data_IF_971751484190
#
_entry.id   IF_971751484190
#
_cell.length_a   1.000
_cell.length_b   1.000
_cell.length_c   1.000
_cell.angle_alpha   90.00
_cell.angle_beta   90.00
_cell.angle_gamma   90.00
#
_symmetry.space_group_name_H-M   'P 1'
#
loop_
_entity.id
_entity.type
_entity.pdbx_description
1 polymer ?
#
# COMPACT_ATOMS: atom_id res chain seq x y z
N UNK A 1 15.74 19.09 34.29
CA UNK A 1 13.98 19.56 33.11
C UNK A 1 14.24 18.11 32.93
N UNK A 2 13.37 17.83 33.54
CA UNK A 2 13.19 16.03 32.10
C UNK A 2 11.71 16.67 31.25
N UNK A 3 12.27 16.76 29.50
CA UNK A 3 11.08 17.34 28.33
C UNK A 3 10.51 15.95 28.68
N UNK A 4 9.27 15.93 29.23
CA UNK A 4 8.32 14.76 29.11
C UNK A 4 7.85 14.91 27.34
N UNK A 5 8.45 14.23 26.40
CA UNK A 5 8.01 14.16 25.09
C UNK A 5 6.21 13.37 25.24
N UNK A 6 5.60 14.02 25.03
CA UNK A 6 4.14 13.47 24.64
C UNK A 6 4.17 12.77 23.46
N UNK A 7 4.12 11.43 23.30
CA UNK A 7 3.93 10.37 22.46
C UNK A 7 2.88 10.92 21.66
N UNK A 8 2.48 11.36 21.17
CA UNK A 8 1.02 11.83 20.13
C UNK A 8 0.97 10.60 19.77
N UNK A 9 -0.33 9.68 20.40
CA UNK A 9 -0.71 8.38 20.03
C UNK A 9 -1.54 9.17 18.49
N UNK A 10 -0.97 8.64 17.29
CA UNK A 10 -1.32 8.90 15.92
C UNK A 10 -2.34 7.64 15.61
N UNK A 11 -3.43 8.03 15.66
CA UNK A 11 -4.34 7.02 15.09
C UNK A 11 -4.32 6.91 13.62
N UNK A 12 -3.90 5.50 13.59
CA UNK A 12 -3.47 5.08 12.34
C UNK A 12 -4.68 4.96 11.02
N UNK A 13 -4.37 5.57 10.18
CA UNK A 13 -5.82 5.43 9.04
C UNK A 13 -5.86 3.49 8.63
N UNK A 14 -6.27 3.13 8.35
CA UNK A 14 -6.64 1.29 8.39
C UNK A 14 -6.46 1.79 6.62
N UNK A 15 -5.16 0.98 5.93
CA UNK A 15 -4.96 0.53 4.62
C UNK A 15 -6.40 0.09 4.06
N UNK A 16 -6.57 1.10 2.76
CA UNK A 16 -7.59 0.83 1.90
C UNK A 16 -7.14 0.73 0.40
N UNK A 17 -6.72 -0.13 -0.64
CA UNK A 17 -6.01 0.03 -1.79
C UNK A 17 -7.19 0.47 -2.69
N UNK A 18 -7.23 1.81 -3.78
CA UNK A 18 -7.82 2.13 -4.19
C UNK A 18 -8.19 1.06 -5.55
N UNK A 19 -8.96 1.15 -6.16
CA UNK A 19 -9.41 0.49 -7.22
C UNK A 19 -8.39 0.36 -8.31
N UNK A 20 -8.48 -1.19 -8.84
CA UNK A 20 -6.95 -1.18 -9.93
C UNK A 20 -7.45 -0.22 -10.97
N UNK A 21 -6.35 0.52 -11.99
CA UNK A 21 -6.68 0.78 -12.99
C UNK A 21 -6.02 0.55 -14.36
N UNK A 22 -6.17 -0.53 -14.92
CA UNK A 22 -5.74 -1.14 -15.89
C UNK A 22 -5.01 -0.02 -17.15
N UNK A 23 -5.55 1.37 -17.17
CA UNK A 23 -5.47 2.19 -18.63
C UNK A 23 -4.26 2.63 -18.13
N UNK A 24 -4.34 3.28 -17.07
CA UNK A 24 -3.14 3.54 -16.04
C UNK A 24 -2.46 2.90 -14.64
N UNK A 25 -1.87 2.13 -14.86
CA UNK A 25 -0.84 1.32 -13.69
C UNK A 25 -0.19 2.44 -13.09
N UNK A 26 0.88 3.00 -13.97
CA UNK A 26 1.43 3.93 -13.42
C UNK A 26 0.74 4.94 -12.01
N UNK A 27 -0.20 5.78 -12.87
CA UNK A 27 -1.18 6.85 -11.73
C UNK A 27 -1.85 5.95 -10.44
N UNK A 28 -1.96 4.17 -11.00
CA UNK A 28 -2.61 3.66 -9.49
C UNK A 28 -1.80 3.44 -8.43
N UNK A 29 -0.77 3.01 -8.81
CA UNK A 29 0.59 3.11 -8.13
C UNK A 29 1.01 4.32 -6.84
N UNK A 30 0.82 5.00 -7.53
CA UNK A 30 1.07 6.05 -7.15
C UNK A 30 0.09 6.62 -5.69
N UNK A 31 -1.15 6.17 -6.35
CA UNK A 31 -2.27 6.76 -5.73
C UNK A 31 -2.20 5.48 -3.84
N UNK A 32 -1.40 3.99 -4.55
CA UNK A 32 -1.38 3.39 -3.40
C UNK A 32 -0.22 2.96 -2.49
N UNK A 33 0.72 3.88 -2.78
CA UNK A 33 1.98 4.63 -2.61
C UNK A 33 1.53 5.13 -1.42
N UNK A 34 0.99 6.35 -1.58
CA UNK A 34 0.27 7.33 -1.26
C UNK A 34 -0.47 6.76 0.46
N UNK A 35 -0.95 5.84 -0.13
CA UNK A 35 -2.04 5.19 0.79
C UNK A 35 -1.19 4.73 1.76
N UNK A 36 -0.05 3.65 1.37
CA UNK A 36 0.81 2.88 2.19
C UNK A 36 1.58 4.26 2.92
N UNK A 37 2.30 5.19 2.87
CA UNK A 37 2.80 6.15 3.86
C UNK A 37 1.55 6.72 5.11
N UNK A 38 0.45 6.81 4.64
CA UNK A 38 -0.73 7.26 5.56
C UNK A 38 -1.16 6.52 5.98
N UNK A 39 -0.98 5.38 6.33
CA UNK A 39 -1.32 3.66 6.72
C UNK A 39 -0.31 3.44 7.92
N UNK A 40 1.24 4.02 7.39
CA UNK A 40 1.97 3.52 8.16
C UNK A 40 2.70 2.28 7.42
N UNK A 41 2.10 1.80 6.45
CA UNK A 41 2.78 0.99 5.80
C UNK A 41 4.33 0.82 5.31
N UNK A 42 5.48 0.29 5.67
CA UNK A 42 6.55 0.83 5.55
C UNK A 42 7.16 -0.56 5.03
N UNK A 43 7.42 -1.71 5.88
CA UNK A 43 7.35 -3.52 5.59
C UNK A 43 7.65 -3.46 3.61
N UNK A 44 8.56 -3.56 2.56
CA UNK A 44 8.32 -4.24 1.74
C UNK A 44 6.99 -5.12 1.19
N UNK A 45 7.35 -6.06 2.16
CA UNK A 45 6.79 -7.96 2.34
C UNK A 45 5.28 -7.25 2.33
N UNK A 46 4.65 -6.22 3.18
CA UNK A 46 3.84 -6.03 3.50
C UNK A 46 2.87 -5.07 2.56
N UNK A 47 3.90 -4.10 1.74
CA UNK A 47 3.58 -3.41 0.43
C UNK A 47 3.24 -4.67 -0.80
N UNK A 48 4.02 -5.24 -0.38
CA UNK A 48 3.65 -5.93 -1.60
C UNK A 48 2.42 -7.15 -1.99
N UNK A 49 2.30 -8.03 -0.58
CA UNK A 49 0.72 -8.37 -0.07
C UNK A 49 -0.31 -7.60 -0.80
N UNK A 50 0.09 -6.26 0.29
CA UNK A 50 -1.13 -5.26 -0.22
C UNK A 50 -1.79 -4.96 -2.01
N UNK A 51 -0.42 -4.71 -2.93
CA UNK A 51 -0.40 -4.59 -4.15
C UNK A 51 -0.79 -5.87 -4.67
N UNK A 52 -0.46 -7.20 -4.61
CA UNK A 52 -1.13 -8.72 -4.63
C UNK A 52 -2.34 -8.87 -4.55
N UNK A 53 -3.22 -8.36 -3.56
CA UNK A 53 -4.24 -8.25 -2.46
C UNK A 53 -5.39 -7.78 -3.45
N UNK A 54 -4.98 -6.30 -4.48
CA UNK A 54 -5.66 -4.97 -5.16
C UNK A 54 -5.76 -5.58 -6.57
N UNK A 55 -4.99 -6.16 -6.69
CA UNK A 55 -5.44 -6.63 -8.17
C UNK A 55 -6.06 -7.88 -9.06
N UNK A 56 -6.41 -7.82 -9.91
CA UNK A 56 -7.69 -8.65 -10.33
C UNK A 56 -7.05 -10.09 -10.80
N UNK A 57 -7.88 -11.27 -10.74
CA UNK A 57 -7.53 -12.39 -10.95
C UNK A 57 -6.55 -12.60 -12.41
N UNK A 58 -7.29 -12.07 -13.30
CA UNK A 58 -6.84 -12.19 -14.77
C UNK A 58 -5.86 -11.19 -15.02
N UNK A 59 -4.99 -10.45 -14.35
CA UNK A 59 -4.07 -9.26 -13.93
C UNK A 59 -2.89 -10.22 -13.41
N UNK A 60 -3.17 -10.41 -12.35
CA UNK A 60 -2.20 -11.67 -11.72
C UNK A 60 -1.97 -12.95 -12.68
N UNK A 61 -2.90 -13.23 -13.53
CA UNK A 61 -2.30 -14.51 -14.30
C UNK A 61 -1.54 -13.98 -15.41
N UNK A 62 -1.61 -12.51 -15.89
CA UNK A 62 -0.89 -12.10 -17.06
C UNK A 62 0.55 -11.68 -16.56
N UNK A 63 0.90 -11.44 -15.49
CA UNK A 63 1.84 -11.33 -14.78
C UNK A 63 2.64 -12.43 -14.01
N UNK A 64 2.02 -13.28 -13.85
CA UNK A 64 2.37 -14.68 -13.24
C UNK A 64 3.74 -15.25 -13.11
N UNK A 65 4.63 -14.53 -14.00
CA UNK A 65 5.79 -15.19 -14.24
C UNK A 65 6.64 -13.72 -13.66
N UNK A 66 6.11 -13.05 -13.41
CA UNK A 66 6.66 -11.42 -12.29
C UNK A 66 6.74 -11.89 -10.86
N UNK A 67 5.49 -12.33 -10.76
CA UNK A 67 5.44 -12.49 -9.10
C UNK A 67 5.43 -13.78 -8.77
N UNK A 68 6.21 -14.21 -7.73
CA UNK A 68 6.90 -15.71 -7.38
C UNK A 68 6.57 -15.32 -5.81
#
# INVERSE_FOLDING_TARGET
>A
ITASESVADVARVAFKAPPFCRANPEVWFIQLESQFVVSGISADDTKYHCVVSALDGDVLTLISDIIR
#
